data_IF_335463196099
#
_entry.id   IF_335463196099
#
_cell.length_a   1.000
_cell.length_b   1.000
_cell.length_c   1.000
_cell.angle_alpha   90.00
_cell.angle_beta   90.00
_cell.angle_gamma   90.00
#
_symmetry.space_group_name_H-M   'P 1'
#
loop_
_entity.id
_entity.type
_entity.pdbx_description
1 polymer ?
#
# COMPACT_ATOMS: atom_id res chain seq x y z
N UNK A 1 -10.84 -13.70 -0.41
CA UNK A 1 -10.23 -13.15 0.07
C UNK A 1 -8.73 -12.94 -0.51
N UNK A 2 -8.52 -11.62 -0.93
CA UNK A 2 -7.15 -11.54 -1.19
C UNK A 2 -6.18 -10.82 -0.24
N UNK A 3 -4.54 -11.41 -0.61
CA UNK A 3 -4.01 -10.62 0.39
C UNK A 3 -2.62 -9.88 -0.38
N UNK A 4 -2.30 -9.03 -0.03
CA UNK A 4 -1.00 -8.37 -0.57
C UNK A 4 0.34 -9.42 -1.30
N UNK A 5 0.93 -8.75 -2.23
CA UNK A 5 1.90 -9.80 -1.97
C UNK A 5 3.13 -8.77 -3.17
N UNK A 6 4.50 -9.04 -2.81
CA UNK A 6 5.65 -8.18 -3.64
C UNK A 6 5.15 -7.99 -5.25
N UNK A 7 4.79 -9.48 -5.59
CA UNK A 7 4.35 -9.49 -7.03
C UNK A 7 3.31 -8.36 -7.63
N UNK A 8 2.75 -8.00 -6.46
CA UNK A 8 1.68 -6.82 -7.15
C UNK A 8 2.65 -5.69 -8.00
N UNK A 9 3.84 -5.25 -7.14
CA UNK A 9 4.75 -4.54 -7.91
C UNK A 9 4.65 -4.62 -9.35
N UNK A 10 4.75 -5.79 -9.52
CA UNK A 10 5.12 -5.81 -11.41
C UNK A 10 3.74 -4.86 -11.84
N UNK A 11 2.71 -4.77 -11.12
CA UNK A 11 1.30 -4.76 -12.40
C UNK A 11 1.43 -2.99 -11.98
N UNK A 12 2.19 -2.74 -11.13
CA UNK A 12 1.86 -0.98 -10.39
C UNK A 12 3.29 0.00 -11.76
N UNK A 13 3.22 1.13 -11.80
CA UNK A 13 4.71 1.63 -12.18
C UNK A 13 5.92 1.76 -11.72
N UNK A 14 6.86 2.36 -12.32
CA UNK A 14 8.10 1.83 -11.70
C UNK A 14 8.93 2.62 -10.43
N UNK A 15 7.98 3.67 -10.25
CA UNK A 15 8.14 4.28 -8.85
C UNK A 15 7.53 4.16 -8.19
N UNK A 16 6.51 2.91 -8.18
CA UNK A 16 5.90 2.84 -7.07
C UNK A 16 6.91 1.80 -5.65
N UNK A 17 6.62 2.50 -4.45
CA UNK A 17 7.83 1.63 -3.76
C UNK A 17 6.88 1.23 -2.06
N UNK A 18 6.06 1.41 -2.27
CA UNK A 18 5.41 0.93 -1.12
C UNK A 18 3.62 0.61 -1.17
N UNK A 19 3.58 -0.72 -0.59
CA UNK A 19 1.98 -0.77 -1.13
C UNK A 19 1.18 -1.28 0.20
N UNK A 20 0.08 -1.01 0.26
CA UNK A 20 -0.56 -1.07 1.38
C UNK A 20 -2.28 -1.01 1.03
N UNK A 21 -3.23 -1.78 2.53
CA UNK A 21 -4.86 -1.81 2.13
C UNK A 21 -5.01 -1.16 3.52
N UNK A 22 -6.22 -0.43 3.23
CA UNK A 22 -6.88 0.21 4.01
C UNK A 22 -7.69 -0.30 4.97
N UNK A 23 -8.60 0.25 5.95
CA UNK A 23 -9.21 -0.52 6.89
C UNK A 23 -10.60 -1.24 6.11
N UNK A 24 -10.71 -0.39 4.98
CA UNK A 24 -11.90 -1.00 4.10
C UNK A 24 -12.02 -1.81 3.34
N UNK A 25 -10.32 -2.58 3.31
CA UNK A 25 -10.00 -3.78 1.72
C UNK A 25 -9.43 -3.34 0.84
N UNK A 26 -9.76 -1.90 0.76
CA UNK A 26 -8.82 -1.50 -0.65
C UNK A 26 -7.16 -1.18 -0.48
N UNK A 27 -6.56 -1.63 -1.72
CA UNK A 27 -5.69 -1.99 -1.89
C UNK A 27 -4.64 -0.60 -2.51
N UNK A 28 -3.56 -0.01 -2.28
CA UNK A 28 -3.01 0.69 -2.40
C UNK A 28 -1.78 1.10 -3.00
N UNK A 29 -1.20 1.50 -3.84
CA UNK A 29 0.61 1.72 -4.35
C UNK A 29 0.81 3.19 -4.15
N UNK A 30 2.42 3.55 -3.60
CA UNK A 30 2.35 4.54 -3.75
C UNK A 30 4.13 4.96 -3.81
N UNK A 31 4.55 6.26 -4.48
CA UNK A 31 5.99 6.46 -5.00
C UNK A 31 6.78 6.33 -3.58
N UNK A 32 6.49 6.90 -2.77
CA UNK A 32 6.92 7.02 -1.31
C UNK A 32 7.05 5.69 -0.67
N UNK A 33 8.23 5.95 0.46
CA UNK A 33 8.61 4.79 1.04
C UNK A 33 7.67 4.74 2.52
N UNK A 34 7.77 3.19 3.29
CA UNK A 34 6.62 3.51 4.09
C UNK A 34 6.55 3.85 5.22
N UNK A 35 7.81 4.12 5.34
CA UNK A 35 8.22 5.26 7.03
C UNK A 35 7.03 6.71 6.43
N UNK A 36 7.27 7.11 5.25
CA UNK A 36 5.90 8.59 4.88
C UNK A 36 4.71 8.30 4.70
N UNK A 37 4.05 6.93 5.30
CA UNK A 37 2.81 6.17 5.85
C UNK A 37 3.09 6.74 7.17
N UNK A 38 1.66 6.81 7.71
CA UNK A 38 0.90 6.64 9.26
C UNK A 38 -0.39 6.71 8.77
N UNK A 39 -0.95 5.88 10.13
CA UNK A 39 -2.29 5.33 9.85
C UNK A 39 -3.16 5.98 10.80
N UNK A 40 -4.49 5.95 10.62
CA UNK A 40 -5.21 6.87 11.20
C UNK A 40 -6.52 5.73 11.38
N UNK A 41 -7.74 6.72 11.74
CA UNK A 41 -9.06 5.32 12.32
C UNK A 41 -9.26 4.35 10.82
N UNK A 42 -8.91 4.95 9.40
CA UNK A 42 -9.78 4.43 8.86
C UNK A 42 -8.57 3.44 7.41
N UNK A 43 -7.53 3.93 7.44
CA UNK A 43 -6.18 4.00 6.50
C UNK A 43 -5.25 4.52 6.59
N UNK A 44 -4.22 4.26 5.43
CA UNK A 44 -3.27 5.41 5.70
C UNK A 44 -3.08 6.80 5.23
N UNK A 45 -2.01 7.60 5.76
CA UNK A 45 -2.56 8.98 5.68
C UNK A 45 -0.98 9.38 5.02
N UNK A 46 -0.51 10.14 3.67
CA UNK A 46 0.44 10.62 2.99
C UNK A 46 1.40 11.66 4.06
N UNK A 47 2.20 11.76 4.84
CA UNK A 47 3.12 12.81 5.46
C UNK A 47 4.36 13.81 4.51
N UNK A 48 3.69 13.13 3.04
CA UNK A 48 4.59 14.13 2.30
C UNK A 48 3.73 13.66 1.06
N UNK A 49 4.28 14.50 -0.41
CA UNK A 49 3.58 14.38 -1.24
C UNK A 49 4.27 13.31 -2.06
N UNK A 50 3.37 12.46 -2.96
CA UNK A 50 3.80 11.24 -4.05
C UNK A 50 2.45 10.70 -4.25
N UNK A 51 3.21 9.93 -5.77
CA UNK A 51 2.06 9.48 -6.01
C UNK A 51 1.03 8.19 -5.61
N UNK A 52 0.10 8.47 -5.37
CA UNK A 52 -0.66 7.20 -5.23
C UNK A 52 -1.46 6.53 -6.44
N UNK A 53 -1.21 5.13 -6.31
CA UNK A 53 -1.80 4.48 -7.25
C UNK A 53 -2.95 3.19 -6.66
N UNK A 54 -4.12 3.18 -7.66
CA UNK A 54 -5.06 1.82 -7.30
C UNK A 54 -4.69 0.66 -7.72
N UNK A 55 -4.66 -0.21 -6.65
CA UNK A 55 -4.59 -1.72 -6.86
C UNK A 55 -5.91 -2.12 -6.77
N UNK A 56 -6.63 -2.63 -6.07
CA UNK A 56 -8.58 -3.21 -5.97
C UNK A 56 -8.90 -3.18 -4.63
N UNK A 57 -9.73 -3.66 -4.17
CA UNK A 57 -10.58 -4.18 -3.23
C UNK A 57 -10.84 -5.59 -3.13
N UNK A 58 -11.49 -5.89 -1.70
CA UNK A 58 -11.61 -6.95 -1.37
C UNK A 58 -10.25 -7.88 -0.87
N UNK A 59 -9.12 -6.66 -0.13
CA UNK A 59 -8.26 -7.47 -0.17
C UNK A 59 -8.48 -7.24 1.58
N UNK A 60 -7.85 -8.41 2.19
CA UNK A 60 -7.83 -8.77 3.79
C UNK A 60 -7.30 -7.68 4.73
N UNK A 61 -8.20 -7.19 5.24
CA UNK A 61 -8.43 -5.63 6.12
C UNK A 61 -7.64 -6.38 7.52
N UNK A 62 -8.12 -7.33 7.89
CA UNK A 62 -8.38 -7.94 9.68
C UNK A 62 -6.94 -7.13 10.24
N UNK A 63 -5.52 -6.99 9.67
CA UNK A 63 -4.25 -6.65 10.00
C UNK A 63 -3.64 -5.67 9.11
N UNK A 64 -4.93 -4.36 8.39
CA UNK A 64 -4.31 -3.59 7.36
C UNK A 64 -3.60 -2.69 8.04
N UNK A 65 -3.62 -2.49 9.85
CA UNK A 65 -2.17 -1.12 10.21
C UNK A 65 -1.23 -1.96 9.69
N UNK A 66 -0.72 -3.06 9.76
CA UNK A 66 0.87 -3.90 9.54
C UNK A 66 0.61 -4.15 8.12
N UNK A 67 -0.34 -3.74 7.06
CA UNK A 67 -0.19 -4.15 5.75
C UNK A 67 1.20 -3.72 4.99
N UNK A 68 1.59 -2.46 5.30
CA UNK A 68 2.74 -2.27 4.11
C UNK A 68 3.78 -3.03 3.77
N UNK A 69 4.10 -2.80 2.71
CA UNK A 69 4.86 -3.88 1.95
C UNK A 69 5.58 -2.64 1.06
N UNK A 70 7.39 -2.72 1.95
CA UNK A 70 8.04 -2.31 0.75
C UNK A 70 8.80 -2.87 -0.45
N UNK A 71 8.89 -1.88 -1.91
CA UNK A 71 9.37 -3.30 -3.24
C UNK A 71 10.86 -3.42 -2.40
N UNK A 72 10.87 -4.26 -2.53
CA UNK A 72 12.28 -4.70 -2.75
C UNK A 72 13.65 -4.51 -3.13
N UNK A 73 15.21 -4.05 -3.26
CA UNK A 73 15.36 -3.82 -3.90
C UNK A 73 16.18 -5.07 -4.84
N UNK A 74 16.88 -4.58 -6.53
CA UNK A 74 16.94 -5.91 -6.85
C UNK A 74 18.43 -6.31 -7.16
#
# INVERSE_FOLDING_TARGET
>A
MQTLSVELFETLPDDAQTICVNGNGFAYGFSCNKRSLITNDKGFCLTTNCNIYWIGHGYDASNWRNSAIEKQPV
#
